data_IF_975567199396
#
_entry.id   IF_975567199396
#
_cell.length_a   1.000
_cell.length_b   1.000
_cell.length_c   1.000
_cell.angle_alpha   90.00
_cell.angle_beta   90.00
_cell.angle_gamma   90.00
#
_symmetry.space_group_name_H-M   'P 1'
#
loop_
_entity.id
_entity.type
_entity.pdbx_description
1 polymer ?
#
# COMPACT_ATOMS: atom_id res chain seq x y z
N UNK A 1 4.57 11.86 2.40
CA UNK A 1 4.02 12.65 1.21
C UNK A 1 2.98 13.52 1.10
N UNK A 2 3.24 14.72 0.49
CA UNK A 2 2.05 15.70 -0.19
C UNK A 2 1.45 15.39 -1.75
N UNK A 3 0.34 15.82 -1.40
CA UNK A 3 -0.30 15.46 -2.96
C UNK A 3 0.01 17.07 -3.64
N UNK A 4 0.16 16.77 -5.02
CA UNK A 4 1.28 17.88 -5.70
C UNK A 4 0.56 18.91 -6.46
N UNK A 5 -1.21 18.40 -6.14
CA UNK A 5 -2.42 19.51 -6.19
C UNK A 5 -3.24 19.17 -5.92
N UNK A 6 -3.82 20.40 -5.04
CA UNK A 6 -5.31 20.55 -4.22
C UNK A 6 -6.45 18.69 -4.80
N UNK A 7 -6.78 18.36 -3.96
CA UNK A 7 -7.52 17.40 -4.55
C UNK A 7 -8.67 17.84 -4.46
N UNK A 8 -9.92 17.72 -5.64
CA UNK A 8 -11.48 17.97 -5.77
C UNK A 8 -12.16 16.68 -5.40
N UNK A 9 -13.16 16.69 -4.63
CA UNK A 9 -14.35 16.12 -3.91
C UNK A 9 -14.66 15.72 -5.23
N UNK A 10 -15.32 14.40 -5.80
CA UNK A 10 -16.56 14.05 -6.53
C UNK A 10 -17.19 12.80 -6.05
N UNK A 11 -18.09 12.37 -6.61
CA UNK A 11 -18.54 11.04 -6.21
C UNK A 11 -18.81 10.05 -7.61
N UNK A 12 -18.22 8.91 -6.87
CA UNK A 12 -18.48 7.47 -7.78
C UNK A 12 -19.41 7.37 -8.25
N UNK A 13 -19.92 7.00 -9.60
CA UNK A 13 -20.62 6.79 -10.21
C UNK A 13 -20.34 5.01 -10.27
N UNK A 14 -19.39 4.52 -11.48
CA UNK A 14 -18.42 3.39 -10.99
C UNK A 14 -17.25 3.10 -11.30
N UNK A 15 -16.47 2.14 -11.24
CA UNK A 15 -14.90 1.68 -11.81
C UNK A 15 -15.41 0.95 -12.50
N UNK A 16 -14.26 0.70 -13.25
CA UNK A 16 -14.82 -0.43 -14.56
C UNK A 16 -13.23 -0.45 -15.05
N UNK A 17 -13.08 -1.75 -16.20
CA UNK A 17 -11.95 -2.31 -16.48
C UNK A 17 -10.44 -2.07 -16.03
N UNK A 18 -10.66 -1.99 -14.52
CA UNK A 18 -9.58 -1.78 -13.40
C UNK A 18 -8.96 -0.39 -13.25
N UNK A 19 -9.09 0.16 -14.58
CA UNK A 19 -8.37 1.61 -14.21
C UNK A 19 -8.70 2.82 -14.87
N UNK A 20 -9.92 2.95 -14.51
CA UNK A 20 -11.19 3.54 -15.09
C UNK A 20 -12.04 3.79 -13.99
N UNK A 21 -12.62 5.06 -13.84
CA UNK A 21 -13.56 5.37 -13.12
C UNK A 21 -14.83 6.63 -13.38
N UNK A 22 -15.98 6.39 -13.66
CA UNK A 22 -16.71 7.44 -14.27
C UNK A 22 -17.22 8.41 -12.97
N UNK A 23 -17.45 9.52 -12.86
CA UNK A 23 -17.50 10.19 -11.43
C UNK A 23 -18.16 11.25 -11.31
N UNK A 24 -19.27 11.94 -11.11
CA UNK A 24 -19.63 13.36 -11.38
C UNK A 24 -18.93 14.37 -9.92
N UNK A 25 -18.38 15.60 -10.60
CA UNK A 25 -17.68 16.56 -9.71
C UNK A 25 -18.71 17.26 -8.96
N UNK A 26 -18.11 18.17 -8.16
CA UNK A 26 -19.47 18.97 -7.29
C UNK A 26 -19.96 20.29 -8.07
N UNK A 27 -19.75 20.58 -8.96
CA UNK A 27 -20.16 20.97 -10.29
C UNK A 27 -21.21 20.58 -10.96
N UNK A 28 -21.68 19.04 -10.78
CA UNK A 28 -22.52 18.20 -11.78
C UNK A 28 -22.07 17.80 -12.71
N UNK A 29 -20.82 17.89 -13.34
CA UNK A 29 -19.70 17.56 -14.49
C UNK A 29 -19.66 16.20 -14.50
N UNK A 30 -19.96 15.19 -15.01
CA UNK A 30 -19.25 13.81 -15.61
C UNK A 30 -17.56 13.81 -16.03
N UNK A 31 -17.07 13.28 -15.19
CA UNK A 31 -15.78 12.93 -16.27
C UNK A 31 -15.27 11.32 -15.68
N UNK A 32 -14.00 11.39 -16.46
CA UNK A 32 -13.49 9.76 -16.58
C UNK A 32 -12.39 9.98 -16.14
N UNK A 33 -12.24 9.32 -14.89
CA UNK A 33 -10.89 9.54 -13.83
C UNK A 33 -10.31 8.27 -13.91
N UNK A 34 -8.72 8.08 -13.79
CA UNK A 34 -7.93 6.87 -13.54
C UNK A 34 -8.17 6.66 -12.21
N UNK A 35 -7.83 5.04 -12.03
CA UNK A 35 -7.82 4.47 -10.95
C UNK A 35 -6.41 3.72 -11.04
N UNK A 36 -5.93 4.14 -9.80
CA UNK A 36 -3.91 3.68 -9.70
C UNK A 36 -4.00 2.48 -8.86
N UNK A 37 -5.19 1.50 -9.08
CA UNK A 37 -5.17 0.25 -7.86
C UNK A 37 -5.67 -0.68 -9.14
N UNK A 38 -4.80 -1.62 -9.30
CA UNK A 38 -5.27 -3.05 -10.21
C UNK A 38 -6.18 -3.95 -9.23
N UNK A 39 -6.02 -3.79 -8.04
CA UNK A 39 -6.95 -4.98 -7.45
C UNK A 39 -7.95 -4.83 -7.24
N UNK A 40 -9.21 -5.86 -6.10
CA UNK A 40 -10.25 -5.81 -6.06
C UNK A 40 -10.58 -4.33 -5.65
N UNK A 41 -10.26 -4.09 -4.95
CA UNK A 41 -10.49 -3.17 -3.92
C UNK A 41 -12.09 -3.01 -3.38
N UNK A 42 -12.22 -4.13 -2.57
CA UNK A 42 -13.70 -4.46 -1.88
C UNK A 42 -13.90 -3.49 -0.97
N UNK A 43 -15.07 -3.30 -1.02
CA UNK A 43 -15.66 -2.09 -0.15
C UNK A 43 -14.77 -0.32 -0.09
N UNK A 44 -14.15 -0.48 -1.55
CA UNK A 44 -13.41 0.88 -1.79
C UNK A 44 -14.11 1.57 -2.79
N UNK A 45 -14.59 0.88 -3.81
CA UNK A 45 -15.23 1.62 -4.85
C UNK A 45 -17.01 1.18 -5.16
N UNK A 46 -17.45 1.56 -3.94
CA UNK A 46 -19.10 1.81 -4.37
C UNK A 46 -19.97 2.78 -4.88
N UNK A 47 -20.69 2.66 -6.02
CA UNK A 47 -21.33 3.29 -6.36
C UNK A 47 -21.99 4.51 -5.24
N UNK A 48 -21.63 5.89 -5.48
CA UNK A 48 -22.36 6.82 -4.47
C UNK A 48 -21.26 7.23 -3.30
N UNK A 49 -19.96 6.79 -3.55
CA UNK A 49 -18.96 6.76 -2.71
C UNK A 49 -18.70 8.42 -2.92
N UNK A 50 -18.02 9.19 -1.99
CA UNK A 50 -17.24 10.21 -2.14
C UNK A 50 -16.00 9.75 -2.36
N UNK A 51 -15.46 10.54 -2.76
CA UNK A 51 -13.94 10.22 -3.40
C UNK A 51 -13.14 11.27 -3.74
N UNK A 52 -12.01 11.53 -3.68
CA UNK A 52 -10.94 12.98 -4.21
C UNK A 52 -9.90 12.38 -5.10
N UNK A 53 -10.22 13.45 -6.23
CA UNK A 53 -9.24 13.02 -7.50
C UNK A 53 -8.11 14.23 -7.41
N UNK A 54 -6.78 13.85 -7.93
CA UNK A 54 -5.29 14.88 -8.19
C UNK A 54 -6.36 14.74 -10.07
N UNK A 55 -6.16 16.21 -10.08
CA UNK A 55 -5.74 17.23 -11.21
C UNK A 55 -5.04 16.73 -12.04
N UNK A 56 -5.18 16.87 -13.49
CA UNK A 56 -3.79 16.19 -14.28
C UNK A 56 -4.06 17.50 -15.31
N UNK A 57 -2.76 18.07 -15.08
CA UNK A 57 -3.34 19.61 -16.23
C UNK A 57 -2.11 19.42 -17.71
N UNK A 58 -1.01 17.99 -17.21
CA UNK A 58 -0.09 17.60 -18.72
C UNK A 58 -0.83 17.24 -20.00
N UNK A 59 -0.73 17.99 -21.23
CA UNK A 59 -1.33 17.47 -21.90
C UNK A 59 -1.50 16.59 -23.01
N UNK A 60 -0.29 16.24 -22.74
CA UNK A 60 0.34 14.67 -23.23
C UNK A 60 -0.99 13.56 -22.21
N UNK A 61 -1.88 13.35 -21.41
CA UNK A 61 -2.59 12.70 -20.72
C UNK A 61 -3.61 12.31 -21.01
N UNK A 62 -4.66 11.37 -21.76
CA UNK A 62 -5.94 11.48 -21.61
C UNK A 62 -6.95 11.50 -20.69
N UNK A 63 -6.07 11.21 -19.38
CA UNK A 63 -7.25 11.46 -18.00
C UNK A 63 -7.05 12.79 -17.47
N UNK A 64 -7.60 13.45 -17.39
CA UNK A 64 -7.68 14.80 -16.73
C UNK A 64 -7.60 14.86 -15.15
N UNK A 65 -7.77 13.76 -14.51
CA UNK A 65 -7.74 13.22 -13.10
C UNK A 65 -7.43 12.28 -12.79
N UNK A 66 -7.14 11.60 -11.60
CA UNK A 66 -6.52 10.18 -10.96
C UNK A 66 -6.64 10.34 -9.47
N UNK A 67 -7.80 8.86 -9.24
CA UNK A 67 -8.24 9.45 -7.97
C UNK A 67 -7.16 8.65 -7.25
N UNK A 68 -7.70 9.51 -5.62
CA UNK A 68 -6.33 9.33 -5.14
C UNK A 68 -6.73 8.83 -4.02
N UNK A 69 -8.13 8.96 -3.34
CA UNK A 69 -8.46 8.60 -1.76
C UNK A 69 -10.05 8.39 -1.90
N UNK A 70 -10.67 7.59 -0.89
CA UNK A 70 -11.86 7.00 -0.93
C UNK A 70 -12.22 7.47 0.67
N UNK A 71 -13.35 8.12 0.49
CA UNK A 71 -14.01 8.16 2.20
C UNK A 71 -15.05 7.08 2.34
N UNK A 72 -14.80 7.05 3.62
CA UNK A 72 -15.13 6.05 4.53
C UNK A 72 -16.25 5.87 5.34
N UNK A 73 -16.65 5.13 6.25
CA UNK A 73 -18.09 5.08 7.53
C UNK A 73 -17.12 6.52 8.49
N UNK A 74 -17.46 7.46 8.93
CA UNK A 74 -17.78 8.00 10.36
C UNK A 74 -15.93 8.97 10.10
N UNK A 75 -15.30 9.60 8.78
CA UNK A 75 -14.63 10.54 8.14
C UNK A 75 -13.89 9.53 8.02
N UNK A 76 -13.71 8.35 8.43
CA UNK A 76 -12.10 7.44 8.13
C UNK A 76 -11.92 7.83 6.09
N UNK A 77 -10.46 7.74 6.01
CA UNK A 77 -10.04 7.71 4.94
C UNK A 77 -9.19 6.00 4.38
N UNK A 78 -9.53 6.17 2.58
CA UNK A 78 -8.64 5.04 2.31
C UNK A 78 -7.70 5.52 0.99
N UNK A 79 -6.41 5.22 1.30
CA UNK A 79 -5.31 5.15 0.19
C UNK A 79 -5.64 4.59 -1.09
N UNK A 80 -5.87 4.68 -2.51
CA UNK A 80 -6.12 4.19 -3.69
C UNK A 80 -5.24 3.73 -4.10
N UNK A 81 -4.39 4.87 -4.73
CA UNK A 81 -2.94 4.56 -5.36
C UNK A 81 -1.66 3.91 -4.60
N UNK A 82 -1.73 2.79 -5.47
CA UNK A 82 -0.76 1.40 -4.58
C UNK A 82 0.78 1.85 -5.31
N UNK A 83 0.88 2.70 -5.10
CA UNK A 83 2.34 3.43 -5.60
C UNK A 83 2.62 4.43 -4.27
N UNK A 84 1.67 5.05 -3.72
CA UNK A 84 1.92 5.61 -2.60
C UNK A 84 2.59 5.32 -1.51
N UNK A 85 2.18 3.89 -1.15
CA UNK A 85 2.84 2.94 -0.32
C UNK A 85 4.61 3.28 0.32
N UNK A 86 5.19 2.85 -1.06
CA UNK A 86 6.83 3.34 -1.13
C UNK A 86 7.30 4.34 -1.00
N UNK A 87 6.48 5.27 -1.37
CA UNK A 87 6.88 7.01 -0.85
C UNK A 87 6.92 6.95 0.56
N UNK A 88 5.55 6.42 0.85
CA UNK A 88 5.52 7.10 2.38
C UNK A 88 6.48 6.38 3.00
N UNK A 89 6.57 4.83 2.95
CA UNK A 89 7.56 4.01 3.86
C UNK A 89 9.04 4.56 3.50
N UNK A 90 9.43 4.96 2.21
CA UNK A 90 10.86 5.78 1.99
C UNK A 90 10.73 7.15 2.80
N UNK A 91 9.84 7.68 2.74
CA UNK A 91 9.62 9.32 3.51
C UNK A 91 10.23 8.69 5.27
N UNK A 92 9.47 7.84 5.52
CA UNK A 92 9.39 7.74 7.10
C UNK A 92 10.96 6.77 7.26
N UNK A 93 11.39 5.92 6.37
CA UNK A 93 12.74 5.08 6.76
C UNK A 93 13.65 6.13 6.67
N UNK A 94 14.02 7.31 5.80
CA UNK A 94 15.01 7.92 5.81
C UNK A 94 14.55 9.24 6.92
N UNK A 95 13.17 9.68 7.45
CA UNK A 95 13.07 10.20 8.64
C UNK A 95 13.47 9.02 10.30
N UNK A 96 13.58 7.94 9.97
CA UNK A 96 13.90 7.23 11.00
C UNK A 96 13.14 7.07 11.99
N UNK A 97 11.70 7.13 11.71
CA UNK A 97 10.36 6.94 12.11
C UNK A 97 9.49 5.78 11.91
N UNK A 98 10.64 5.07 11.44
CA UNK A 98 10.35 3.70 11.27
C UNK A 98 10.78 2.33 12.46
N UNK A 99 10.46 1.57 13.57
CA UNK A 99 11.10 1.42 14.46
C UNK A 99 11.73 0.53 14.30
N UNK A 100 13.33 0.21 14.76
CA UNK A 100 14.25 -1.03 14.57
C UNK A 100 14.77 -0.43 13.17
N UNK A 101 14.61 0.32 12.27
CA UNK A 101 15.26 0.26 10.84
C UNK A 101 16.22 1.67 10.84
N UNK A 102 17.51 1.68 10.47
CA UNK A 102 17.93 2.97 10.45
C UNK A 102 18.97 2.23 9.49
N UNK A 103 19.91 3.99 9.22
CA UNK A 103 20.72 4.10 8.07
C UNK A 103 20.58 4.84 7.01
N UNK A 104 21.57 4.19 5.74
CA UNK A 104 21.56 4.74 4.16
C UNK A 104 20.56 3.77 3.53
N UNK A 105 19.32 4.39 3.30
CA UNK A 105 18.19 4.39 2.37
C UNK A 105 18.58 4.26 0.67
N UNK A 106 19.04 3.03 0.44
CA UNK A 106 18.45 3.03 -1.40
C UNK A 106 17.34 1.94 -1.95
N UNK A 107 16.59 2.41 -2.95
CA UNK A 107 15.38 2.46 -3.48
C UNK A 107 15.79 1.41 -4.60
N UNK A 108 14.45 0.49 -4.99
CA UNK A 108 14.64 -0.05 -6.34
C UNK A 108 15.67 -1.00 -6.28
N UNK A 109 16.47 -1.64 -5.42
CA UNK A 109 17.70 -2.59 -5.58
C UNK A 109 17.14 -3.65 -6.19
N UNK A 110 18.28 -4.29 -7.15
CA UNK A 110 17.84 -5.92 -7.51
C UNK A 110 18.47 -6.34 -6.14
N UNK A 111 17.49 -7.75 -6.35
CA UNK A 111 17.90 -9.40 -5.37
C UNK A 111 17.55 -9.87 -5.98
N UNK A 112 18.13 -11.05 -5.47
CA UNK A 112 17.61 -12.68 -6.25
C UNK A 112 17.87 -12.60 -7.88
N UNK A 113 16.68 -13.26 -8.37
CA UNK A 113 16.91 -13.90 -9.24
C UNK A 113 16.15 -12.86 -10.53
N UNK A 114 15.42 -12.11 -10.25
CA UNK A 114 14.37 -11.01 -10.95
C UNK A 114 13.61 -10.69 -10.47
N UNK A 115 14.07 -9.87 -8.98
CA UNK A 115 13.27 -9.31 -8.81
C UNK A 115 14.08 -7.73 -8.04
N UNK A 116 13.14 -7.18 -7.27
CA UNK A 116 13.87 -5.77 -6.82
C UNK A 116 12.77 -5.48 -5.30
N UNK A 117 14.11 -5.23 -4.43
CA UNK A 117 13.33 -4.85 -3.53
C UNK A 117 12.78 -3.46 -3.01
N UNK A 118 12.01 -2.90 -2.36
CA UNK A 118 11.98 -1.35 -2.46
C UNK A 118 12.45 -0.40 -1.92
N UNK A 119 13.15 -1.48 -0.97
CA UNK A 119 14.68 -0.32 0.06
C UNK A 119 15.61 -1.90 0.41
N UNK A 120 16.33 -1.16 0.34
CA UNK A 120 17.96 -1.43 0.78
C UNK A 120 18.51 -0.66 1.80
N UNK A 121 18.71 -1.12 2.97
CA UNK A 121 19.21 -0.36 4.16
C UNK A 121 20.54 -1.29 4.79
N UNK A 122 21.28 0.23 4.77
CA UNK A 122 22.78 -0.37 5.27
C UNK A 122 23.06 0.88 6.52
N UNK A 123 23.46 -0.12 7.68
CA UNK A 123 24.11 0.68 8.79
C UNK A 123 24.69 -0.14 9.74
N UNK A 124 25.94 0.30 9.71
CA UNK A 124 27.17 -0.06 10.61
C UNK A 124 27.61 -1.70 10.24
N UNK A 125 27.42 -1.57 8.91
CA UNK A 125 27.63 -3.31 8.16
C UNK A 125 26.72 -4.32 7.96
N UNK A 126 25.82 -3.77 8.59
CA UNK A 126 24.59 -4.45 8.32
C UNK A 126 23.85 -3.96 7.48
N UNK A 127 23.49 -5.09 6.37
CA UNK A 127 22.29 -5.31 4.97
C UNK A 127 20.78 -5.51 5.20
N UNK A 128 19.84 -4.34 5.15
CA UNK A 128 18.66 -4.73 5.67
C UNK A 128 17.85 -4.48 4.16
N UNK A 129 17.32 -5.49 3.68
CA UNK A 129 16.37 -5.68 2.95
C UNK A 129 14.69 -5.66 3.16
N UNK A 130 14.15 -4.50 2.57
CA UNK A 130 12.98 -4.09 3.07
C UNK A 130 11.57 -4.50 1.84
N UNK A 131 10.91 -4.95 1.74
CA UNK A 131 10.18 -4.77 0.96
C UNK A 131 8.58 -4.26 1.65
N UNK A 132 7.53 -3.56 0.76
CA UNK A 132 6.71 -2.70 1.10
C UNK A 132 4.95 -4.04 0.31
N UNK A 133 4.14 -3.69 1.40
CA UNK A 133 2.93 -4.17 0.88
C UNK A 133 1.64 -2.98 1.29
N UNK A 134 0.86 -2.91 0.48
CA UNK A 134 0.06 -2.03 0.25
C UNK A 134 -1.38 -2.80 0.82
N UNK A 135 -2.10 -2.13 1.87
CA UNK A 135 -2.92 -3.08 3.24
C UNK A 135 -4.08 -1.99 3.06
N UNK A 136 -5.39 -2.57 2.36
CA UNK A 136 -6.47 -1.66 2.34
C UNK A 136 -7.76 -2.94 2.32
N UNK A 137 -7.76 -4.24 2.28
CA UNK A 137 -8.87 -4.66 2.25
C UNK A 137 -9.23 -4.77 4.25
N UNK A 138 -10.79 -4.47 4.20
CA UNK A 138 -11.48 -4.83 5.83
C UNK A 138 -12.64 -5.79 5.01
N UNK A 139 -12.86 -7.05 5.47
CA UNK A 139 -13.87 -7.18 5.47
C UNK A 139 -15.11 -7.67 6.94
N UNK A 140 -14.29 -6.81 8.31
CA UNK A 140 -15.45 -6.62 9.11
C UNK A 140 -14.26 -5.92 10.09
N UNK A 141 -14.99 -5.58 11.46
CA UNK A 141 -14.49 -5.10 12.41
C UNK A 141 -13.19 -4.09 11.68
N UNK A 142 -12.21 -4.10 12.92
CA UNK A 142 -11.01 -2.76 12.94
C UNK A 142 -9.73 -3.74 11.71
N UNK A 143 -9.81 -4.84 11.23
CA UNK A 143 -8.46 -5.51 10.40
C UNK A 143 -8.72 -5.52 9.27
N UNK A 144 -7.39 -4.96 8.85
CA UNK A 144 -6.78 -5.12 7.63
C UNK A 144 -6.26 -6.40 6.93
N UNK A 145 -6.76 -6.28 6.61
CA UNK A 145 -5.97 -8.17 5.43
C UNK A 145 -5.09 -7.87 4.07
N UNK A 146 -4.06 -8.64 4.22
CA UNK A 146 -3.68 -8.77 2.58
C UNK A 146 -3.54 -10.26 2.48
N UNK A 147 -3.74 -10.47 0.83
CA UNK A 147 -3.79 -9.82 -0.27
C UNK A 147 -5.41 -9.56 -0.05
N UNK A 148 -5.56 -8.85 -1.11
CA UNK A 148 -7.43 -8.40 -1.87
C UNK A 148 -7.64 -9.01 -2.80
N UNK A 149 -6.49 -10.56 -3.66
CA UNK A 149 -6.61 -11.37 -4.37
C UNK A 149 -5.78 -11.54 -4.35
N UNK A 150 -5.76 -13.00 -5.34
CA UNK A 150 -4.36 -14.22 -5.44
C UNK A 150 -2.98 -13.43 -5.65
N UNK A 151 -2.16 -13.42 -5.60
CA UNK A 151 -0.89 -12.44 -6.06
C UNK A 151 0.43 -13.69 -5.72
N UNK A 152 0.17 -13.90 -7.23
CA UNK A 152 1.63 -14.91 -7.48
C UNK A 152 3.26 -14.36 -7.08
N UNK A 153 3.11 -12.89 -7.47
CA UNK A 153 4.72 -11.90 -7.68
C UNK A 153 4.84 -11.81 -5.99
N UNK A 154 3.53 -11.29 -5.11
CA UNK A 154 3.64 -11.52 -3.64
C UNK A 154 4.21 -12.65 -2.90
N UNK A 155 3.87 -13.97 -3.25
CA UNK A 155 4.24 -15.11 -2.54
C UNK A 155 5.59 -15.38 -3.74
N UNK A 156 6.25 -15.30 -4.63
CA UNK A 156 7.48 -15.25 -4.69
C UNK A 156 8.30 -14.24 -4.24
N UNK A 157 8.34 -12.92 -4.19
CA UNK A 157 8.75 -12.29 -2.87
C UNK A 157 9.05 -12.46 -1.90
N UNK A 158 8.43 -12.89 -1.15
CA UNK A 158 8.59 -13.52 0.08
C UNK A 158 9.26 -14.66 0.14
N UNK A 159 9.21 -15.69 -1.09
CA UNK A 159 10.09 -16.80 -0.88
C UNK A 159 11.61 -15.97 -0.86
N UNK A 160 11.73 -15.17 -2.23
CA UNK A 160 12.88 -14.19 -2.09
C UNK A 160 13.27 -13.69 -0.81
N UNK A 161 12.71 -12.70 -0.02
CA UNK A 161 12.97 -12.41 1.41
C UNK A 161 13.24 -13.57 2.00
N UNK A 162 12.72 -14.89 1.98
CA UNK A 162 13.29 -15.91 3.42
C UNK A 162 14.74 -16.04 2.66
N UNK A 163 14.82 -16.11 1.48
CA UNK A 163 16.15 -16.72 1.06
C UNK A 163 17.34 -15.57 1.69
N UNK A 164 16.87 -14.38 1.48
CA UNK A 164 17.80 -13.17 2.16
C UNK A 164 18.32 -13.73 3.69
N UNK A 165 17.16 -14.29 4.03
CA UNK A 165 17.38 -14.16 5.55
C UNK A 165 18.12 -15.62 6.29
N UNK A 166 17.86 -16.07 5.32
CA UNK A 166 18.76 -17.47 5.40
C UNK A 166 20.57 -17.54 4.93
N UNK A 167 20.60 -16.62 4.17
CA UNK A 167 21.66 -15.68 3.37
C UNK A 167 22.66 -15.13 4.78
N UNK A 168 21.87 -14.79 5.59
CA UNK A 168 22.41 -14.41 6.96
C UNK A 168 21.82 -12.19 6.92
N UNK A 169 21.66 -11.98 5.71
CA UNK A 169 21.26 -10.20 5.67
C UNK A 169 19.36 -10.57 6.45
N UNK A 170 19.76 -9.25 6.64
CA UNK A 170 18.34 -8.94 7.41
C UNK A 170 16.53 -8.52 6.61
N UNK A 171 16.26 -9.13 7.06
CA UNK A 171 15.09 -8.74 5.75
C UNK A 171 13.50 -8.70 6.43
N UNK A 172 12.90 -7.96 6.21
CA UNK A 172 11.85 -7.09 6.58
C UNK A 172 11.01 -6.83 5.56
N UNK A 173 9.19 -7.44 6.13
CA UNK A 173 8.24 -7.07 5.34
C UNK A 173 7.54 -5.93 6.17
N UNK A 174 6.98 -4.78 5.34
CA UNK A 174 6.44 -3.75 5.74
C UNK A 174 5.27 -3.69 5.18
N UNK A 175 3.77 -4.04 6.06
CA UNK A 175 2.46 -4.31 5.74
C UNK A 175 2.32 -1.99 5.87
N UNK A 176 1.88 -1.43 4.89
CA UNK A 176 1.51 0.30 5.48
C UNK A 176 0.03 -0.49 4.84
N UNK A 177 -0.82 0.03 6.02
CA UNK A 177 -2.18 0.01 6.18
C UNK A 177 -2.81 1.05 5.06
N UNK A 178 -2.96 1.71 4.09
CA UNK A 178 -3.69 2.85 3.72
C UNK A 178 -5.17 3.08 3.57
N UNK A 179 -5.68 2.49 5.24
CA UNK A 179 -7.04 2.92 5.56
C UNK A 179 -7.09 3.47 6.98
N UNK A 180 -7.83 4.11 7.27
CA UNK A 180 -7.97 4.84 9.02
C UNK A 180 -8.66 4.43 9.78
N UNK A 181 -9.33 3.46 9.26
CA UNK A 181 -10.51 2.93 10.02
C UNK A 181 -10.16 1.32 10.53
N UNK A 182 -8.79 0.73 10.33
CA UNK A 182 -7.86 -0.49 10.87
C UNK A 182 -6.97 -0.36 11.89
N UNK A 183 -7.28 -0.90 13.02
CA UNK A 183 -6.29 -0.95 14.20
C UNK A 183 -5.11 -2.26 13.88
N UNK A 184 -5.41 -3.09 13.37
CA UNK A 184 -4.33 -4.45 13.40
C UNK A 184 -4.39 -5.07 11.80
N UNK A 185 -3.58 -5.68 11.47
CA UNK A 185 -2.66 -6.38 9.86
C UNK A 185 -2.88 -8.04 10.43
N UNK A 186 -3.41 -8.77 9.25
CA UNK A 186 -3.61 -10.01 9.06
C UNK A 186 -3.64 -10.27 7.76
N UNK A 187 -3.07 -11.64 7.79
CA UNK A 187 -2.84 -12.12 6.02
C UNK A 187 -4.16 -13.30 5.35
N UNK A 188 -4.98 -12.70 4.53
CA UNK A 188 -5.97 -13.60 3.99
C UNK A 188 -5.95 -14.83 3.35
N UNK A 189 -5.91 -15.92 4.59
CA UNK A 189 -5.24 -17.29 3.79
C UNK A 189 -6.26 -17.37 2.82
N UNK A 190 -7.49 -17.61 3.18
CA UNK A 190 -8.83 -17.99 2.57
C UNK A 190 -8.38 -17.00 0.80
N UNK A 191 -8.35 -16.34 0.54
CA UNK A 191 -7.82 -15.20 -0.66
C UNK A 191 -7.04 -15.76 -1.28
N UNK A 192 -5.65 -16.42 -0.71
CA UNK A 192 -4.63 -16.45 -1.18
C UNK A 192 -3.73 -17.53 -0.39
N UNK A 193 -4.22 -18.61 -0.11
CA UNK A 193 -3.53 -19.92 0.26
C UNK A 193 -1.97 -19.98 0.06
N UNK A 194 -1.23 -19.34 -1.05
CA UNK A 194 0.02 -19.50 -1.73
C UNK A 194 0.74 -18.54 -1.13
N UNK A 195 -0.13 -17.15 -1.33
CA UNK A 195 0.80 -16.12 -0.25
C UNK A 195 1.31 -16.35 1.27
N UNK A 196 -0.36 -16.89 2.07
CA UNK A 196 -0.06 -17.06 3.05
C UNK A 196 1.39 -18.24 3.98
N UNK A 197 1.08 -19.35 3.17
CA UNK A 197 2.01 -20.37 3.26
C UNK A 197 3.57 -19.51 2.60
N UNK A 198 3.50 -19.33 1.70
CA UNK A 198 5.38 -18.37 1.46
C UNK A 198 5.43 -17.34 2.87
N UNK A 199 4.01 -16.46 3.22
CA UNK A 199 4.73 -15.59 4.61
C UNK A 199 4.96 -16.15 5.45
N UNK A 200 4.29 -17.31 6.13
CA UNK A 200 4.30 -18.23 6.94
C UNK A 200 6.09 -18.84 7.02
N UNK A 201 6.60 -19.35 5.95
CA UNK A 201 7.95 -19.92 5.62
C UNK A 201 9.12 -18.75 5.74
N UNK A 202 8.92 -17.67 5.18
CA UNK A 202 9.78 -16.45 5.19
C UNK A 202 9.48 -15.71 7.00
N UNK A 203 8.70 -15.86 7.72
CA UNK A 203 8.76 -15.45 9.17
C UNK A 203 9.49 -16.80 9.74
N UNK A 204 9.79 -18.20 9.36
CA UNK A 204 10.52 -19.02 9.95
C UNK A 204 11.58 -19.30 9.54
N UNK A 205 11.95 -18.84 8.45
CA UNK A 205 13.44 -18.27 7.95
C UNK A 205 14.27 -17.39 8.48
N UNK A 206 13.20 -16.57 9.46
CA UNK A 206 14.19 -14.84 10.08
C UNK A 206 13.65 -13.54 9.42
N UNK A 207 12.61 -13.81 8.56
CA UNK A 207 11.96 -12.54 8.13
C UNK A 207 11.11 -11.79 8.90
N UNK A 208 11.42 -10.36 9.56
CA UNK A 208 10.91 -9.44 10.71
C UNK A 208 9.38 -8.92 9.78
N UNK A 209 8.34 -8.61 10.28
CA UNK A 209 7.44 -8.35 10.17
C UNK A 209 7.28 -6.75 10.62
N UNK A 210 6.60 -5.70 9.96
CA UNK A 210 6.28 -4.74 10.67
C UNK A 210 4.88 -4.45 9.67
N UNK A 211 3.84 -4.15 10.62
CA UNK A 211 2.45 -2.78 10.13
C UNK A 211 2.54 -1.79 10.68
N UNK A 212 2.68 -0.73 9.60
CA UNK A 212 2.45 0.99 10.10
C UNK A 212 0.78 0.71 9.83
N UNK A 213 0.12 2.19 10.49
CA UNK A 213 -1.03 2.43 10.09
C UNK A 213 -0.71 3.71 9.18
N UNK A 214 -1.61 4.34 8.56
CA UNK A 214 -1.01 5.78 8.21
C UNK A 214 -2.19 6.95 8.53
N UNK A 215 -1.53 8.38 8.37
CA UNK A 215 -2.57 9.05 8.76
C UNK A 215 -2.70 9.85 6.98
N UNK A 216 -4.02 9.99 6.54
CA UNK A 216 -4.17 10.48 5.43
C UNK A 216 -5.36 11.48 5.59
N UNK A 217 -5.21 12.71 4.78
CA UNK A 217 -6.12 13.87 5.06
C UNK A 217 -6.29 14.22 2.82
N UNK A 218 -6.64 14.80 2.73
CA UNK A 218 -6.95 15.65 1.56
C UNK A 218 -5.41 16.36 1.25
N UNK A 219 -4.48 16.60 1.69
CA UNK A 219 -3.18 17.45 1.54
C UNK A 219 -1.99 16.30 1.23
N UNK A 220 -1.88 15.05 1.92
CA UNK A 220 -1.60 14.00 1.77
C UNK A 220 -1.27 12.89 2.60
N UNK A 221 -0.44 11.80 2.17
CA UNK A 221 -0.44 10.54 3.20
C UNK A 221 1.05 10.25 4.04
N UNK A 222 0.59 10.16 5.71
CA UNK A 222 1.92 10.19 6.14
C UNK A 222 2.26 8.95 6.81
N UNK A 223 2.82 8.13 7.08
CA UNK A 223 3.16 6.62 7.83
C UNK A 223 2.47 7.16 9.38
N UNK A 224 1.67 6.27 10.29
CA UNK A 224 1.38 6.21 10.95
C UNK A 224 1.70 5.20 12.33
N UNK A 225 1.57 5.44 13.31
CA UNK A 225 2.38 4.45 14.41
C UNK A 225 2.30 3.22 13.86
N UNK A 226 3.29 1.81 14.39
CA UNK A 226 2.92 0.77 14.08
C UNK A 226 1.69 -0.29 14.84
N UNK A 227 1.14 -1.13 14.05
CA UNK A 227 -0.06 -1.89 14.14
C UNK A 227 0.69 -3.13 14.47
N UNK A 228 -0.42 -4.15 15.46
CA UNK A 228 -0.56 -5.62 15.66
C UNK A 228 -0.21 -6.05 14.31
N UNK A 229 0.16 -6.76 14.30
CA UNK A 229 0.24 -8.09 13.08
C UNK A 229 -0.49 -9.13 14.26
N UNK A 230 -1.51 -9.91 13.39
CA UNK A 230 -2.42 -10.83 13.69
C UNK A 230 -2.09 -12.00 12.99
N UNK A 231 -1.97 -13.15 13.28
CA UNK A 231 -1.44 -14.58 12.90
C UNK A 231 0.21 -14.55 12.73
N UNK A 232 -0.03 -15.58 13.78
CA UNK A 232 1.97 -16.52 13.89
C UNK A 232 2.11 -17.59 14.10
#
# INVERSE_FOLDING_TARGET
>A
MRFATPLVPATLIRRYKRFLSDVVLEDGTEVVAHCPNPGAMTGLAEPGTRIWLEPNDNPKKKLKYGWRLTELPDGHMAGIDTGVPNRVVGEALRAGLVPGLSGDVRAEVKYGTNSRVDFLLSDSGVTTYVEVKNCHLRRSGTLAEFPDCVTLRGAKHMEELAEVARQGHRAVLIFLVQRTDCTSVAVADDIDPGYARAFDAARTAGVEVIALSSRITVDGVESGPPLPVSGG
#
